data_IF_722442332843
#
_entry.id   IF_722442332843
#
_cell.length_a   1.000
_cell.length_b   1.000
_cell.length_c   1.000
_cell.angle_alpha   90.00
_cell.angle_beta   90.00
_cell.angle_gamma   90.00
#
_symmetry.space_group_name_H-M   'P 1'
#
loop_
_entity.id
_entity.type
_entity.pdbx_description
1 polymer ?
#
# COMPACT_ATOMS: atom_id res chain seq x y z
N UNK A 1 9.80 -49.89 41.92
CA UNK A 1 8.32 -49.72 42.01
C UNK A 1 7.66 -48.63 42.81
N UNK A 2 7.51 -47.47 42.09
CA UNK A 2 6.44 -46.16 42.42
C UNK A 2 5.41 -45.49 41.72
N UNK A 3 4.27 -46.26 42.44
CA UNK A 3 3.16 -45.61 42.31
C UNK A 3 2.88 -44.51 42.19
N UNK A 4 2.45 -43.74 41.27
CA UNK A 4 2.08 -42.62 41.15
C UNK A 4 -0.23 -42.57 41.68
N UNK A 5 -0.50 -41.93 42.69
CA UNK A 5 -1.72 -41.47 42.38
C UNK A 5 -2.39 -41.15 41.49
N UNK A 6 -3.40 -41.73 41.29
CA UNK A 6 -4.36 -40.65 40.24
C UNK A 6 -5.49 -39.88 40.73
N UNK A 7 -4.93 -38.50 40.63
CA UNK A 7 -6.14 -37.65 41.13
C UNK A 7 -7.16 -37.69 40.01
N UNK A 8 -8.42 -38.00 40.40
CA UNK A 8 -9.75 -37.89 40.42
C UNK A 8 -10.32 -36.28 40.46
N UNK A 9 -10.32 -35.51 39.65
CA UNK A 9 -10.92 -33.87 39.58
C UNK A 9 -12.58 -34.65 39.48
N UNK A 10 -13.34 -34.36 40.15
CA UNK A 10 -14.52 -34.26 39.92
C UNK A 10 -15.64 -33.51 39.16
N UNK A 11 -16.02 -33.66 38.11
CA UNK A 11 -16.77 -32.41 37.14
C UNK A 11 -17.79 -32.19 37.88
N UNK A 12 -17.59 -30.42 38.40
CA UNK A 12 -18.29 -29.75 38.68
C UNK A 12 -19.88 -28.94 37.79
N UNK A 13 -20.29 -29.16 37.93
CA UNK A 13 -21.94 -28.78 37.20
C UNK A 13 -22.22 -27.18 36.89
N UNK A 14 -21.50 -26.32 36.31
CA UNK A 14 -21.82 -25.02 36.00
C UNK A 14 -23.06 -24.76 35.66
N UNK A 15 -23.95 -24.15 36.30
CA UNK A 15 -25.27 -23.54 35.97
C UNK A 15 -24.84 -22.08 35.33
N UNK A 16 -25.09 -22.17 34.28
CA UNK A 16 -25.32 -21.22 33.15
C UNK A 16 -26.56 -20.18 33.69
N UNK A 17 -26.82 -19.29 34.28
CA UNK A 17 -27.17 -18.32 34.91
C UNK A 17 -27.68 -17.20 33.23
N UNK A 18 -29.09 -17.54 32.22
CA UNK A 18 -29.08 -17.05 31.22
C UNK A 18 -29.22 -15.54 31.37
N UNK A 19 -28.45 -14.51 31.33
CA UNK A 19 -28.81 -13.43 31.22
C UNK A 19 -29.09 -13.00 29.99
N UNK A 20 -30.45 -12.49 29.74
CA UNK A 20 -30.92 -12.22 28.48
C UNK A 20 -30.41 -10.96 28.31
N UNK A 21 -29.74 -11.66 27.05
CA UNK A 21 -28.68 -10.36 26.03
C UNK A 21 -29.90 -9.95 25.10
N UNK A 22 -30.74 -8.77 25.78
CA UNK A 22 -31.57 -7.98 24.33
C UNK A 22 -30.39 -7.75 23.50
N UNK A 23 -30.04 -8.55 22.66
CA UNK A 23 -29.69 -8.12 20.83
C UNK A 23 -30.51 -6.96 20.19
N UNK A 24 -29.77 -5.66 20.70
CA UNK A 24 -30.09 -4.48 19.91
C UNK A 24 -29.37 -4.72 18.50
N UNK A 25 -30.36 -4.76 17.42
CA UNK A 25 -29.94 -4.36 15.77
C UNK A 25 -28.87 -4.01 16.26
N UNK A 26 -27.85 -5.11 15.45
CA UNK A 26 -26.35 -4.48 14.73
C UNK A 26 -27.01 -3.80 14.02
N UNK A 27 -26.73 -2.28 13.72
CA UNK A 27 -26.54 -1.34 13.11
C UNK A 27 -25.76 -2.39 12.15
N UNK A 28 -26.34 -2.60 10.85
CA UNK A 28 -25.56 -3.08 9.59
C UNK A 28 -24.26 -2.30 9.41
N UNK A 29 -23.01 -2.16 9.75
CA UNK A 29 -21.81 -1.51 8.86
C UNK A 29 -21.74 -1.54 7.59
N UNK A 30 -23.15 -0.99 7.24
CA UNK A 30 -22.80 -1.07 5.41
C UNK A 30 -21.78 -0.27 5.22
N UNK A 31 -20.87 -0.58 4.32
CA UNK A 31 -19.49 -0.55 3.88
C UNK A 31 -20.02 1.64 3.38
N UNK A 32 -18.43 2.05 4.40
CA UNK A 32 -18.55 3.47 4.10
C UNK A 32 -19.00 4.56 2.71
N UNK A 33 -17.21 4.02 2.28
CA UNK A 33 -17.71 4.68 0.52
C UNK A 33 -16.92 3.47 -0.31
N UNK A 34 -16.84 4.36 -1.57
CA UNK A 34 -16.77 3.74 -2.66
C UNK A 34 -15.33 4.08 -2.89
N UNK A 35 -13.88 3.25 -2.89
CA UNK A 35 -12.94 3.47 -3.26
C UNK A 35 -11.81 2.69 -4.24
N UNK A 36 -11.40 3.40 -4.90
CA UNK A 36 -10.27 1.96 -5.64
C UNK A 36 -8.65 1.89 -5.22
N UNK A 37 -8.32 1.02 -5.47
CA UNK A 37 -6.72 0.87 -5.16
C UNK A 37 -6.43 1.03 -6.75
N UNK A 38 -5.12 1.78 -6.85
CA UNK A 38 -3.77 2.40 -8.19
C UNK A 38 -2.42 1.68 -7.63
N UNK A 39 -2.10 0.98 -8.61
CA UNK A 39 -0.75 0.87 -8.84
C UNK A 39 0.41 1.99 -9.37
N UNK A 40 1.12 2.73 -8.48
CA UNK A 40 2.27 3.60 -8.91
C UNK A 40 3.27 3.79 -8.88
N UNK A 41 4.21 4.15 -10.13
CA UNK A 41 3.57 4.70 -11.28
C UNK A 41 2.85 3.42 -12.44
N UNK A 42 1.52 3.64 -13.12
CA UNK A 42 1.18 2.34 -13.90
C UNK A 42 2.18 2.05 -14.92
N UNK A 43 2.99 2.45 -15.05
CA UNK A 43 4.72 1.56 -16.13
C UNK A 43 5.97 1.85 -15.60
N UNK A 44 6.36 1.52 -15.52
CA UNK A 44 8.24 0.98 -15.94
C UNK A 44 8.95 -0.05 -16.81
N UNK A 45 10.50 1.00 -17.03
CA UNK A 45 11.34 0.29 -17.64
C UNK A 45 12.28 0.37 -17.02
N UNK A 46 12.84 -0.90 -17.03
CA UNK A 46 14.20 -1.30 -15.99
C UNK A 46 15.41 -1.90 -16.84
N UNK A 47 16.17 -2.07 -16.65
CA UNK A 47 17.47 -2.94 -16.82
C UNK A 47 17.60 -4.60 -16.13
N UNK A 48 17.65 -5.63 -16.38
CA UNK A 48 17.93 -6.84 -16.27
C UNK A 48 18.53 -6.93 -14.61
N UNK A 49 18.64 -6.70 -13.39
CA UNK A 49 19.43 -7.34 -12.29
C UNK A 49 19.02 -5.94 -11.86
N UNK A 50 18.07 -5.05 -11.86
CA UNK A 50 17.95 -3.98 -11.69
C UNK A 50 16.43 -4.14 -10.59
N UNK A 51 16.43 -3.24 -9.26
CA UNK A 51 15.13 -3.10 -8.83
C UNK A 51 14.60 -1.58 -8.45
N UNK A 52 13.03 -1.84 -8.89
CA UNK A 52 12.30 -0.98 -9.26
C UNK A 52 11.28 -0.95 -7.97
N UNK A 53 10.48 -0.07 -7.95
CA UNK A 53 9.66 0.26 -7.09
C UNK A 53 8.18 0.69 -7.10
N UNK A 54 7.13 0.20 -7.01
CA UNK A 54 5.88 0.61 -6.37
C UNK A 54 4.72 0.77 -5.65
N UNK A 55 3.85 1.94 -5.32
CA UNK A 55 3.37 2.17 -4.61
C UNK A 55 1.70 1.61 -5.06
N UNK A 56 1.10 1.27 -3.91
CA UNK A 56 -0.22 0.60 -3.84
C UNK A 56 -0.83 2.16 -3.09
N UNK A 57 -1.89 2.76 -3.78
CA UNK A 57 -2.74 3.75 -3.73
C UNK A 57 -4.08 3.72 -3.13
N UNK A 58 -4.71 4.22 -2.45
CA UNK A 58 -6.02 4.01 -1.99
C UNK A 58 -6.61 5.18 -2.61
N UNK A 59 -7.58 5.62 -3.39
CA UNK A 59 -8.44 6.76 -3.54
C UNK A 59 -9.55 6.81 -3.72
N UNK A 60 -10.27 8.21 -3.95
CA UNK A 60 -11.34 8.41 -2.91
C UNK A 60 -11.96 7.96 -1.54
N UNK A 61 -11.16 8.73 -1.06
CA UNK A 61 -11.51 8.21 0.67
C UNK A 61 -11.65 9.90 0.53
N UNK A 62 -12.90 10.02 1.50
CA UNK A 62 -14.30 10.69 1.68
C UNK A 62 -14.01 11.18 3.33
N UNK A 63 -13.33 10.86 3.68
CA UNK A 63 -13.37 10.75 5.38
C UNK A 63 -12.75 9.22 5.80
N UNK A 64 -12.15 8.84 7.14
CA UNK A 64 -11.83 7.66 7.67
C UNK A 64 -10.81 7.37 7.58
N UNK A 65 -10.05 7.84 6.73
CA UNK A 65 -8.27 7.04 6.37
C UNK A 65 -8.49 5.75 5.99
N UNK A 66 -7.15 4.71 6.01
CA UNK A 66 -7.21 3.44 6.01
C UNK A 66 -6.88 2.77 6.80
N UNK A 67 -7.26 2.33 7.67
CA UNK A 67 -7.00 1.33 8.91
C UNK A 67 -6.75 -0.04 8.73
N UNK A 68 -6.98 -0.24 7.86
CA UNK A 68 -6.49 -2.10 7.64
C UNK A 68 -6.68 -2.22 5.97
N UNK A 69 -6.03 -3.11 5.66
CA UNK A 69 -5.90 -3.65 4.16
C UNK A 69 -5.33 -4.75 4.00
N UNK A 70 -5.97 -5.93 3.18
CA UNK A 70 -5.22 -7.44 2.99
C UNK A 70 -5.22 -7.14 1.30
N UNK A 71 -4.08 -7.29 1.16
CA UNK A 71 -3.69 -7.18 -0.64
C UNK A 71 -2.96 -8.02 -1.02
N UNK A 72 -2.96 -8.75 -2.12
CA UNK A 72 -1.74 -9.72 -2.41
C UNK A 72 -1.37 -9.24 -3.97
N UNK A 73 -0.06 -8.93 -4.09
CA UNK A 73 0.75 -8.24 -5.24
C UNK A 73 1.33 -9.29 -6.07
N UNK A 74 1.36 -9.54 -7.07
CA UNK A 74 1.63 -10.74 -8.01
C UNK A 74 2.38 -10.38 -9.27
N UNK A 75 3.47 -11.05 -9.97
CA UNK A 75 4.29 -10.99 -11.10
C UNK A 75 4.26 -12.33 -11.75
N UNK A 76 4.90 -11.70 -13.20
CA UNK A 76 5.05 -13.11 -13.54
C UNK A 76 7.06 -13.89 -13.55
N UNK A 77 7.31 -14.79 -12.77
CA UNK A 77 8.37 -15.14 -12.13
C UNK A 77 9.57 -14.94 -13.27
N UNK A 78 8.59 -15.64 -14.94
CA UNK A 78 10.21 -15.37 -15.72
C UNK A 78 10.41 -14.62 -16.09
N UNK A 79 10.17 -13.22 -15.80
CA UNK A 79 10.39 -11.63 -15.88
C UNK A 79 10.83 -11.50 -14.50
N UNK A 80 10.07 -11.19 -13.42
CA UNK A 80 10.66 -10.64 -12.64
C UNK A 80 10.33 -11.22 -11.03
N UNK A 81 10.96 -10.72 -9.91
CA UNK A 81 10.62 -11.10 -8.51
C UNK A 81 9.83 -10.31 -7.75
N UNK A 82 9.68 -10.06 -6.47
CA UNK A 82 9.12 -9.38 -5.77
C UNK A 82 10.49 -9.46 -4.84
N UNK A 83 11.50 -8.42 -4.77
CA UNK A 83 12.17 -8.37 -3.55
C UNK A 83 11.88 -7.52 -2.34
N UNK A 84 10.76 -7.08 -2.16
CA UNK A 84 10.51 -6.21 -0.80
C UNK A 84 8.87 -6.06 -0.82
N UNK A 85 8.61 -6.10 0.31
CA UNK A 85 7.28 -5.27 0.53
C UNK A 85 6.77 -4.82 1.84
N UNK A 86 6.40 -3.34 1.74
CA UNK A 86 6.51 -2.85 3.33
C UNK A 86 4.41 -1.92 3.26
N UNK A 87 4.53 -1.99 4.38
CA UNK A 87 3.33 -0.91 4.84
C UNK A 87 4.10 0.51 4.96
N UNK A 88 3.45 1.92 4.29
CA UNK A 88 3.73 3.08 4.43
C UNK A 88 2.72 3.90 4.82
N UNK A 89 2.14 4.49 6.14
CA UNK A 89 2.91 4.67 7.28
C UNK A 89 2.61 3.10 7.92
N UNK A 90 3.62 2.67 9.01
CA UNK A 90 4.04 1.32 9.50
C UNK A 90 2.22 1.15 10.33
N UNK A 91 1.80 0.16 10.27
CA UNK A 91 0.88 -0.36 10.57
C UNK A 91 1.03 -0.63 12.25
N UNK A 92 0.13 -1.18 13.60
CA UNK A 92 0.67 -1.21 14.38
C UNK A 92 0.33 -2.56 14.55
N UNK A 93 -0.56 -3.51 13.28
CA UNK A 93 -0.06 -4.81 13.25
C UNK A 93 -0.16 -5.03 12.00
N UNK A 94 1.12 -5.89 11.58
CA UNK A 94 1.50 -6.43 10.25
C UNK A 94 1.87 -7.96 10.04
N UNK A 95 1.61 -8.25 8.99
CA UNK A 95 2.14 -9.85 8.56
C UNK A 95 1.94 -9.84 6.75
N UNK A 96 3.72 -9.90 6.59
CA UNK A 96 4.12 -9.83 5.29
C UNK A 96 4.86 -11.44 4.82
N UNK A 97 4.14 -11.97 3.84
CA UNK A 97 4.07 -13.22 3.71
C UNK A 97 4.38 -13.59 1.82
N UNK A 98 5.59 -13.73 1.26
CA UNK A 98 5.81 -14.16 0.22
C UNK A 98 5.85 -15.76 -0.20
N UNK A 99 5.10 -16.03 -1.79
CA UNK A 99 5.42 -16.89 -2.23
C UNK A 99 6.28 -17.67 -2.16
N UNK A 100 6.45 -19.01 -2.70
CA UNK A 100 7.62 -19.86 -3.25
C UNK A 100 8.31 -19.21 -4.38
N UNK A 101 9.36 -19.16 -4.62
CA UNK A 101 9.74 -18.05 -6.00
C UNK A 101 9.66 -16.91 -5.73
N UNK A 102 8.74 -15.96 -5.02
CA UNK A 102 8.71 -14.65 -4.70
C UNK A 102 8.29 -13.87 -5.63
N UNK A 103 7.28 -14.75 -6.65
CA UNK A 103 6.07 -14.48 -7.70
C UNK A 103 4.94 -13.56 -7.00
N UNK A 104 4.46 -13.36 -5.90
CA UNK A 104 3.56 -13.30 -5.26
C UNK A 104 3.85 -12.89 -3.68
N UNK A 105 3.33 -11.37 -3.21
CA UNK A 105 3.26 -11.42 -1.56
C UNK A 105 1.88 -10.83 -1.08
N UNK A 106 1.30 -11.44 -0.32
CA UNK A 106 0.48 -10.66 0.72
C UNK A 106 0.84 -9.88 1.60
N UNK A 107 0.41 -8.56 1.91
CA UNK A 107 0.57 -7.87 2.85
C UNK A 107 -0.83 -8.31 3.40
N UNK A 108 -0.85 -8.25 5.02
CA UNK A 108 -1.50 -7.93 5.91
C UNK A 108 -1.65 -6.98 6.92
N UNK A 109 -2.27 -6.11 6.85
CA UNK A 109 -2.30 -4.82 7.52
C UNK A 109 -3.39 -4.17 8.90
N UNK A 110 -3.35 -3.84 10.13
CA UNK A 110 -4.32 -3.46 10.50
C UNK A 110 -3.72 -2.26 11.83
N UNK A 111 -4.71 -1.48 11.70
CA UNK A 111 -4.43 -0.53 12.68
C UNK A 111 -2.96 0.56 12.14
N UNK A 112 -3.54 1.19 10.60
CA UNK A 112 -2.99 2.10 9.71
C UNK A 112 -3.21 3.25 10.20
N UNK A 113 -2.29 4.54 10.44
CA UNK A 113 -2.84 5.75 11.21
C UNK A 113 -2.70 6.52 9.04
N UNK A 114 -3.28 7.08 8.91
CA UNK A 114 -3.49 7.46 7.47
C UNK A 114 -3.97 9.04 7.14
N UNK A 115 -3.75 9.68 6.09
CA UNK A 115 -4.41 10.67 5.56
C UNK A 115 -6.20 10.36 5.62
N UNK A 116 -6.98 11.35 6.35
CA UNK A 116 -8.65 11.34 6.75
C UNK A 116 -9.21 11.08 5.08
N UNK A 117 -8.92 11.46 4.32
CA UNK A 117 -9.52 11.90 2.75
C UNK A 117 -8.58 12.11 1.45
N UNK A 118 -8.78 11.94 0.18
CA UNK A 118 -8.27 12.04 -1.15
C UNK A 118 -7.39 10.85 -1.23
N UNK A 119 -6.16 10.63 -2.14
CA UNK A 119 -5.29 9.83 -1.66
C UNK A 119 -3.91 9.45 -1.19
N UNK A 120 -4.37 7.81 -0.47
CA UNK A 120 -3.32 7.54 0.32
C UNK A 120 -2.31 6.64 0.01
N UNK A 121 -1.02 6.56 -0.53
CA UNK A 121 -0.23 5.43 -0.02
C UNK A 121 -0.71 4.63 0.95
N UNK A 122 -0.73 3.29 0.72
CA UNK A 122 -0.87 2.35 2.02
C UNK A 122 0.42 1.04 2.07
N UNK A 123 1.15 0.80 0.71
CA UNK A 123 2.29 -0.05 0.26
C UNK A 123 3.05 0.64 -0.53
N UNK A 124 4.16 -0.15 -0.38
CA UNK A 124 5.42 0.32 -0.95
C UNK A 124 5.43 -1.38 -1.70
N UNK A 125 6.25 -1.77 -2.56
CA UNK A 125 6.65 -3.00 -2.97
C UNK A 125 7.81 -2.71 -4.06
N UNK A 126 8.67 -3.60 -4.20
CA UNK A 126 10.23 -3.34 -4.96
C UNK A 126 10.15 -4.45 -5.23
N UNK A 127 10.58 -4.80 -6.92
CA UNK A 127 10.53 -5.62 -7.56
C UNK A 127 11.65 -5.82 -8.42
N UNK A 128 12.39 -6.68 -8.40
CA UNK A 128 13.84 -7.11 -9.40
C UNK A 128 13.69 -7.75 -10.51
N UNK A 129 14.07 -7.19 -11.44
CA UNK A 129 14.15 -7.90 -13.11
C UNK A 129 14.73 -9.12 -12.98
N UNK A 130 14.24 -9.65 -13.51
CA UNK A 130 15.28 -11.20 -13.46
C UNK A 130 15.82 -11.13 -15.01
N UNK A 131 14.75 -10.95 -15.96
CA UNK A 131 14.91 -11.64 -17.21
C UNK A 131 13.95 -10.69 -18.34
N UNK A 132 14.60 -10.82 -19.56
CA UNK A 132 13.94 -9.52 -20.72
C UNK A 132 12.72 -9.48 -20.93
N UNK A 133 11.47 -8.82 -21.10
CA UNK A 133 10.35 -9.20 -21.02
C UNK A 133 9.52 -8.48 -20.69
N UNK A 134 7.76 -8.86 -20.34
CA UNK A 134 6.96 -7.66 -19.58
C UNK A 134 6.48 -8.45 -19.01
N UNK A 135 6.04 -7.84 -17.59
CA UNK A 135 5.41 -8.55 -16.58
C UNK A 135 4.31 -7.55 -15.44
N UNK A 136 3.19 -8.53 -15.99
CA UNK A 136 2.27 -6.93 -15.03
C UNK A 136 2.32 -6.98 -13.55
N UNK A 137 2.36 -5.86 -12.88
CA UNK A 137 2.01 -5.97 -11.46
C UNK A 137 0.50 -6.01 -10.97
N UNK A 138 0.37 -6.96 -10.92
CA UNK A 138 -0.95 -7.39 -10.77
C UNK A 138 -1.63 -7.49 -9.01
N UNK A 139 -2.49 -6.54 -8.52
CA UNK A 139 -2.93 -6.38 -7.60
C UNK A 139 -4.83 -7.05 -7.27
N UNK A 140 -4.64 -8.15 -6.37
CA UNK A 140 -5.81 -8.79 -5.77
C UNK A 140 -6.21 -8.03 -4.45
N UNK A 141 -7.24 -7.40 -4.41
CA UNK A 141 -7.78 -6.65 -3.02
C UNK A 141 -8.55 -7.58 -2.24
N UNK A 142 -8.31 -8.28 -1.05
CA UNK A 142 -9.26 -9.01 -0.42
C UNK A 142 -9.92 -8.09 0.92
N UNK A 143 -9.37 -7.06 1.11
CA UNK A 143 -10.47 -6.16 1.42
C UNK A 143 -9.26 -4.61 2.44
N UNK A 144 -10.41 -3.85 2.24
CA UNK A 144 -9.84 -2.72 2.56
C UNK A 144 -10.73 -1.77 3.58
N UNK A 145 -9.99 -1.17 4.73
CA UNK A 145 -11.08 -0.92 5.61
C UNK A 145 -10.37 0.69 6.30
N UNK A 146 -11.51 1.14 7.02
CA UNK A 146 -11.10 2.81 7.59
C UNK A 146 -10.97 2.37 8.93
N UNK A 147 -10.29 3.47 9.21
CA UNK A 147 -9.69 3.48 10.70
C UNK A 147 -10.20 3.06 11.97
N UNK A 148 -11.53 3.26 11.35
CA UNK A 148 -12.66 3.16 12.72
C UNK A 148 -13.40 1.33 12.26
N UNK A 149 -12.60 0.61 11.87
CA UNK A 149 -12.90 -1.12 11.34
C UNK A 149 -13.80 -1.00 10.49
N UNK A 150 -14.40 -0.73 10.20
CA UNK A 150 -15.47 0.08 8.98
C UNK A 150 -15.01 -0.66 7.38
N UNK A 151 -15.23 -1.78 6.45
CA UNK A 151 -14.77 -1.98 5.17
C UNK A 151 -15.03 -1.25 4.03
N UNK A 152 -14.61 -0.33 3.11
CA UNK A 152 -14.52 -0.40 1.96
C UNK A 152 -15.40 -1.11 0.73
N UNK A 153 -16.29 -0.09 -0.38
CA UNK A 153 -16.17 -0.84 -1.22
C UNK A 153 -15.57 -0.74 -2.08
N UNK A 154 -14.61 -1.42 -2.67
CA UNK A 154 -13.70 -1.70 -4.00
C UNK A 154 -14.66 -1.37 -5.22
N UNK A 155 -14.25 -0.57 -5.84
CA UNK A 155 -15.19 -0.27 -7.49
C UNK A 155 -14.17 -0.57 -8.62
N UNK A 156 -12.81 -0.35 -8.15
CA UNK A 156 -11.88 -0.54 -9.50
C UNK A 156 -10.55 -0.84 -8.59
N UNK A 157 -9.59 -1.56 -9.07
CA UNK A 157 -8.37 -2.02 -9.13
C UNK A 157 -7.55 -1.78 -10.49
N UNK A 158 -6.26 -0.58 -10.26
CA UNK A 158 -5.60 -0.40 -11.98
C UNK A 158 -3.79 -1.06 -11.28
N UNK A 159 -4.11 -1.65 -12.04
CA UNK A 159 -2.71 -3.04 -12.20
C UNK A 159 -1.69 -1.88 -12.97
N UNK A 160 -0.14 -2.36 -12.36
CA UNK A 160 0.85 -1.72 -12.97
C UNK A 160 1.28 -2.20 -14.43
N UNK A 161 2.60 -2.04 -15.13
CA UNK A 161 3.50 -3.10 -15.79
C UNK A 161 4.66 -2.16 -15.67
N UNK A 162 5.73 -3.65 -15.67
CA UNK A 162 7.18 -3.97 -15.58
C UNK A 162 7.59 -3.73 -17.02
N UNK A 163 8.11 -3.56 -17.89
CA UNK A 163 8.92 -3.65 -19.29
C UNK A 163 10.84 -4.00 -18.99
N UNK A 164 11.29 -4.67 -19.09
CA UNK A 164 12.56 -5.27 -18.38
C UNK A 164 13.36 -5.60 -20.48
N UNK A 165 14.45 -4.92 -20.18
CA UNK A 165 15.31 -5.26 -21.35
C UNK A 165 14.91 -4.35 -22.39
N UNK A 166 14.02 -3.34 -22.29
CA UNK A 166 13.91 -2.25 -23.48
C UNK A 166 14.95 -1.36 -23.46
N UNK A 167 16.20 -1.39 -24.03
CA UNK A 167 17.23 -0.63 -24.42
C UNK A 167 16.33 0.80 -24.57
N UNK A 168 16.73 1.96 -24.17
CA UNK A 168 16.38 3.24 -24.34
C UNK A 168 15.94 3.45 -25.21
N UNK A 169 14.93 3.58 -26.07
CA UNK A 169 15.03 4.01 -27.64
C UNK A 169 14.86 5.48 -27.32
N UNK A 170 15.58 5.98 -27.27
CA UNK A 170 15.89 7.53 -27.41
C UNK A 170 15.80 6.97 -29.45
N UNK A 171 14.73 7.15 -29.59
CA UNK A 171 14.28 7.92 -30.94
C UNK A 171 15.17 9.33 -31.34
N UNK A 172 16.28 9.32 -31.76
CA UNK A 172 16.64 9.85 -32.36
C UNK A 172 16.12 9.71 -33.84
N UNK A 173 15.11 10.22 -34.30
CA UNK A 173 14.48 10.14 -35.71
C UNK A 173 15.83 10.50 -36.51
N UNK A 174 17.04 9.75 -36.61
CA UNK A 174 17.33 9.57 -37.85
C UNK A 174 17.10 9.85 -39.22
N UNK A 175 16.92 11.62 -39.52
CA UNK A 175 15.72 11.77 -40.70
C UNK A 175 17.21 11.19 -41.35
N UNK A 176 16.79 9.88 -42.41
CA UNK A 176 16.92 9.45 -43.62
C UNK A 176 16.38 11.05 -44.65
N UNK A 177 17.89 11.29 -44.98
CA UNK A 177 17.77 12.37 -46.35
C UNK A 177 18.19 10.98 -47.75
N UNK A 178 16.64 11.17 -47.73
CA UNK A 178 16.84 10.41 -49.44
C UNK A 178 17.06 11.52 -50.22
N UNK A 179 17.84 11.43 -50.80
CA UNK A 179 18.79 12.32 -52.24
C UNK A 179 18.05 12.05 -53.11
N UNK A 180 17.01 12.51 -53.50
CA UNK A 180 16.24 12.14 -54.75
C UNK A 180 17.04 12.58 -55.97
N UNK A 181 17.55 10.80 -57.42
CA UNK A 181 17.99 11.25 -58.04
C UNK A 181 17.32 12.21 -59.11
N UNK A 182 17.07 13.23 -59.79
CA UNK A 182 16.54 13.53 -60.55
C UNK A 182 17.53 14.38 -61.79
N UNK A 183 17.80 13.67 -62.90
CA UNK A 183 18.24 13.92 -63.76
C UNK A 183 17.70 14.46 -65.03
N UNK A 184 18.42 15.81 -65.38
CA UNK A 184 18.27 16.24 -67.01
C UNK A 184 19.06 17.55 -67.48
N UNK A 185 19.56 17.07 -68.54
CA UNK A 185 19.76 18.20 -69.44
C UNK A 185 20.87 19.48 -69.47
N UNK A 186 22.09 19.59 -69.77
CA UNK A 186 22.93 20.16 -71.06
C UNK A 186 22.38 21.91 -70.71
N UNK A 187 23.79 22.36 -70.85
CA UNK A 187 24.59 23.49 -71.71
C UNK A 187 25.83 23.67 -71.20
N UNK A 188 26.52 24.57 -72.34
CA UNK A 188 28.47 24.50 -72.04
C UNK A 188 28.67 26.03 -71.68
N UNK A 189 30.08 26.07 -71.27
CA UNK A 189 30.22 27.22 -71.11
C UNK A 189 31.93 27.02 -70.75
N UNK A 190 32.94 27.17 -71.63
CA UNK A 190 34.10 27.96 -71.62
C UNK A 190 34.44 28.54 -70.39
N UNK A 191 35.63 28.66 -69.44
CA UNK A 191 36.25 29.69 -69.09
C UNK A 191 37.26 29.57 -67.79
N UNK A 192 38.43 29.87 -67.82
CA UNK A 192 39.42 29.86 -66.73
C UNK A 192 39.33 30.46 -65.32
N UNK A 193 40.04 30.54 -64.71
CA UNK A 193 40.71 30.53 -63.23
C UNK A 193 39.50 31.20 -61.89
N UNK A 194 39.92 30.46 -60.90
CA UNK A 194 40.31 31.10 -59.91
C UNK A 194 40.76 30.51 -58.75
N UNK A 195 42.18 30.52 -58.29
CA UNK A 195 42.45 30.94 -56.40
C UNK A 195 41.73 30.86 -55.89
N UNK A 196 41.24 30.55 -54.39
CA UNK A 196 41.54 31.09 -53.15
C UNK A 196 40.07 31.45 -53.06
N UNK A 197 39.71 30.79 -51.64
CA UNK A 197 39.90 31.70 -50.11
C UNK A 197 39.74 31.06 -49.21
N UNK A 198 39.62 30.85 -47.62
CA UNK A 198 39.51 30.27 -46.60
C UNK A 198 38.26 30.90 -46.61
N UNK A 199 37.16 30.47 -45.83
CA UNK A 199 36.56 30.74 -44.91
C UNK A 199 36.54 29.20 -43.57
N UNK A 200 36.11 29.60 -42.19
CA UNK A 200 36.25 29.17 -40.82
C UNK A 200 34.91 28.66 -40.62
N UNK A 201 35.10 27.42 -40.13
CA UNK A 201 33.36 27.11 -39.72
C UNK A 201 33.99 26.71 -38.03
N UNK A 202 33.35 27.14 -36.98
CA UNK A 202 33.68 26.84 -35.62
C UNK A 202 33.29 25.57 -35.01
N UNK A 203 34.61 25.29 -34.43
CA UNK A 203 34.62 24.19 -33.38
C UNK A 203 34.52 24.60 -32.06
N UNK A 204 32.28 24.30 -31.58
CA UNK A 204 32.15 24.73 -30.16
C UNK A 204 32.50 22.92 -29.18
N UNK A 205 33.57 23.25 -28.82
CA UNK A 205 33.48 22.36 -27.34
C UNK A 205 33.33 22.68 -26.29
N UNK A 206 31.99 22.14 -25.89
CA UNK A 206 31.60 22.73 -24.23
C UNK A 206 32.05 21.53 -23.78
N UNK A 207 33.24 21.85 -23.06
CA UNK A 207 33.48 20.79 -21.59
C UNK A 207 34.01 21.73 -20.63
N UNK A 208 32.62 21.80 -19.53
CA UNK A 208 33.28 22.32 -18.33
C UNK A 208 33.56 21.43 -17.42
N UNK A 209 34.44 20.91 -16.97
CA UNK A 209 34.92 20.08 -16.52
C UNK A 209 35.45 21.42 -15.08
N UNK A 210 34.90 21.66 -14.17
CA UNK A 210 35.63 22.81 -12.76
C UNK A 210 35.23 21.49 -11.84
N UNK A 211 36.88 21.28 -11.07
CA UNK A 211 36.59 20.78 -10.03
C UNK A 211 37.10 22.09 -9.50
N UNK A 212 36.94 22.65 -7.98
CA UNK A 212 36.84 23.72 -6.85
C UNK A 212 37.09 22.76 -5.70
N UNK A 213 38.41 22.24 -5.56
CA UNK A 213 38.67 21.68 -4.22
C UNK A 213 38.65 22.68 -2.99
N UNK A 214 37.55 23.14 -2.24
CA UNK A 214 38.32 24.17 -0.84
C UNK A 214 37.95 23.22 0.22
N UNK A 215 38.97 23.04 1.13
CA UNK A 215 39.50 22.39 2.34
C UNK A 215 38.75 23.41 3.42
N UNK A 216 39.02 23.30 4.88
CA UNK A 216 38.33 24.13 5.62
C UNK A 216 36.99 24.47 6.07
N UNK A 217 36.58 23.94 7.23
CA UNK A 217 37.49 23.84 8.63
C UNK A 217 36.67 23.46 9.53
N UNK A 218 36.76 22.96 10.90
CA UNK A 218 36.55 22.22 11.71
C UNK A 218 35.65 23.26 12.61
N UNK A 219 34.18 22.35 13.47
CA UNK A 219 34.07 22.98 14.58
C UNK A 219 32.90 22.38 15.13
N UNK A 220 32.60 21.29 15.83
CA UNK A 220 32.16 20.95 17.24
C UNK A 220 30.69 21.06 16.96
N UNK A 221 29.99 20.21 17.86
CA UNK A 221 28.47 19.94 18.20
C UNK A 221 28.22 21.05 19.51
N UNK A 222 26.91 21.72 19.18
CA UNK A 222 26.49 22.18 20.65
C UNK A 222 25.29 21.25 21.02
N UNK A 223 26.06 20.53 22.54
CA UNK A 223 25.17 20.03 23.60
C UNK A 223 24.90 21.47 23.90
N UNK A 224 23.51 21.83 24.63
CA UNK A 224 22.87 22.66 25.63
C UNK A 224 21.70 22.04 26.17
N UNK A 225 21.93 21.07 27.02
CA UNK A 225 21.13 20.68 28.33
C UNK A 225 20.00 22.05 28.77
N UNK A 226 19.11 21.28 29.10
CA UNK A 226 18.45 21.59 30.41
C UNK A 226 17.45 23.04 31.29
N UNK A 227 16.70 22.74 32.07
CA UNK A 227 15.87 23.60 33.00
C UNK A 227 14.63 23.77 32.93
N UNK A 228 14.14 24.15 33.02
CA UNK A 228 13.71 23.54 34.80
C UNK A 228 12.02 23.91 35.11
N UNK A 229 12.12 22.85 36.41
CA UNK A 229 10.60 22.25 36.85
C UNK A 229 9.14 23.56 37.39
N UNK A 230 8.58 23.95 37.55
CA UNK A 230 7.69 23.76 38.41
C UNK A 230 6.52 23.11 39.07
N UNK A 231 6.24 22.46 40.07
CA UNK A 231 5.16 22.32 40.85
C UNK A 231 3.98 22.94 41.71
N UNK A 232 2.86 22.62 42.07
CA UNK A 232 1.79 23.26 42.82
C UNK A 232 0.96 23.87 41.90
N UNK A 233 -0.27 23.50 41.57
CA UNK A 233 -1.20 23.61 43.08
C UNK A 233 -2.38 23.03 42.39
N UNK A 234 -2.98 21.72 43.04
CA UNK A 234 -4.26 21.89 44.40
C UNK A 234 -5.23 22.71 44.39
N UNK A 235 -6.88 22.24 44.54
CA UNK A 235 -7.98 22.73 45.09
C UNK A 235 -8.69 22.27 43.68
N UNK A 236 -9.97 21.87 44.48
CA UNK A 236 -11.37 21.79 44.03
C UNK A 236 -12.28 22.66 43.11
N UNK A 237 -13.08 21.79 42.48
CA UNK A 237 -14.44 22.11 42.85
C UNK A 237 -15.28 21.47 42.49
N UNK A 238 -16.81 21.36 43.17
CA UNK A 238 -17.23 20.25 43.50
C UNK A 238 -18.71 19.75 42.06
N UNK A 239 -19.68 18.97 41.97
CA UNK A 239 -20.54 18.64 40.59
C UNK A 239 -21.57 19.23 40.18
N UNK A 240 -21.92 18.78 39.36
CA UNK A 240 -23.21 19.41 38.62
C UNK A 240 -23.85 18.21 38.54
N UNK A 241 -25.02 17.78 39.25
CA UNK A 241 -25.84 16.79 38.84
C UNK A 241 -27.03 17.52 38.31
N UNK A 242 -27.17 17.21 37.01
CA UNK A 242 -28.71 17.67 35.82
C UNK A 242 -29.48 16.57 35.73
N UNK A 243 -30.06 16.19 36.81
CA UNK A 243 -31.69 15.97 36.67
C UNK A 243 -32.51 16.84 35.48
N UNK A 244 -33.13 16.17 34.51
CA UNK A 244 -34.04 16.33 34.36
C UNK A 244 -35.05 15.38 33.72
N UNK A 245 -36.11 15.33 33.65
CA UNK A 245 -37.38 14.25 33.83
C UNK A 245 -38.02 14.24 32.07
N UNK A 246 -38.25 12.76 32.23
CA UNK A 246 -39.01 12.35 31.02
C UNK A 246 -39.58 13.02 30.45
N UNK A 247 -40.04 13.04 28.87
CA UNK A 247 -40.82 13.51 27.95
C UNK A 247 -41.58 11.96 27.57
N UNK A 248 -42.73 11.86 27.96
CA UNK A 248 -44.39 11.30 27.75
C UNK A 248 -44.97 11.57 26.20
N UNK A 249 -44.86 10.00 25.93
CA UNK A 249 -45.74 10.04 24.68
C UNK A 249 -45.48 10.39 23.18
N UNK A 250 -46.12 9.85 22.39
CA UNK A 250 -46.77 9.72 21.05
C UNK A 250 -46.41 8.84 20.58
N UNK A 251 -47.43 7.16 20.49
CA UNK A 251 -47.35 5.99 19.55
C UNK A 251 -48.27 6.60 18.32
N UNK A 252 -47.64 6.23 17.10
CA UNK A 252 -48.84 5.76 16.08
C UNK A 252 -48.78 3.95 16.09
N UNK A 253 -49.76 3.87 16.27
CA UNK A 253 -50.79 2.47 15.91
C UNK A 253 -50.23 2.28 13.78
N UNK A 254 -49.36 1.43 13.71
CA UNK A 254 -49.28 0.51 12.58
C UNK A 254 -49.23 -0.52 12.04
N UNK A 255 -50.74 -1.46 12.60
CA UNK A 255 -51.34 -2.21 11.91
C UNK A 255 -49.95 -3.19 10.83
N UNK A 256 -50.28 -4.53 11.77
CA UNK A 256 -49.66 -5.88 10.88
C UNK A 256 -49.40 -6.18 9.76
N UNK A 257 -48.59 -7.45 9.16
CA UNK A 257 -49.02 -8.22 8.26
C UNK A 257 -47.66 -8.82 8.41
N UNK A 258 -47.84 -10.34 9.36
CA UNK A 258 -47.02 -11.47 9.34
C UNK A 258 -47.02 -12.06 7.72
N UNK A 259 -45.94 -11.81 7.25
CA UNK A 259 -45.48 -12.84 5.94
C UNK A 259 -44.61 -13.80 6.67
N UNK A 260 -44.48 -15.32 5.43
CA UNK A 260 -43.35 -16.46 6.75
C UNK A 260 -42.44 -16.75 5.97
N UNK A 261 -41.60 -16.77 7.69
CA UNK A 261 -40.29 -18.37 7.13
C UNK A 261 -39.35 -17.99 5.81
N UNK A 262 -38.73 -17.58 6.36
CA UNK A 262 -36.72 -18.25 5.84
C UNK A 262 -36.33 -18.78 7.34
N UNK A 263 -36.17 -20.17 7.58
CA UNK A 263 -35.06 -20.80 8.44
C UNK A 263 -34.26 -20.82 7.43
N UNK A 264 -32.83 -20.42 8.05
CA UNK A 264 -31.34 -20.28 7.27
C UNK A 264 -30.62 -20.76 8.56
N UNK A 265 -30.75 -22.13 8.38
CA UNK A 265 -29.50 -22.88 9.10
C UNK A 265 -27.91 -22.01 9.49
N UNK A 266 -27.48 -21.75 10.73
CA UNK A 266 -26.35 -22.27 11.43
C UNK A 266 -25.20 -22.56 10.88
N UNK A 267 -24.52 -22.36 10.23
CA UNK A 267 -22.75 -23.15 9.87
C UNK A 267 -21.57 -22.55 11.07
N UNK A 268 -21.43 -23.63 11.69
CA UNK A 268 -20.63 -23.59 12.46
C UNK A 268 -18.92 -22.68 12.17
N UNK A 269 -18.36 -21.82 12.84
CA UNK A 269 -16.74 -21.28 12.75
C UNK A 269 -16.43 -21.08 14.03
N UNK A 270 -16.18 -22.05 15.50
CA UNK A 270 -15.65 -21.75 16.70
C UNK A 270 -15.03 -23.06 16.87
N UNK A 271 -13.82 -23.32 16.05
CA UNK A 271 -13.08 -24.25 15.85
C UNK A 271 -12.03 -23.88 15.67
N UNK A 272 -10.53 -22.76 15.86
CA UNK A 272 -9.60 -22.95 15.76
C UNK A 272 -8.61 -22.30 16.23
N UNK A 273 -8.74 -21.74 17.67
CA UNK A 273 -8.10 -21.31 18.73
C UNK A 273 -7.45 -22.38 19.86
N UNK A 274 -8.00 -23.59 19.89
CA UNK A 274 -7.84 -24.47 21.03
C UNK A 274 -6.84 -25.68 20.60
N UNK A 275 -6.18 -25.50 19.50
CA UNK A 275 -5.14 -26.72 19.26
C UNK A 275 -3.59 -26.27 19.36
N UNK A 276 -3.10 -25.06 19.70
CA UNK A 276 -1.94 -24.72 19.82
C UNK A 276 -1.47 -25.12 21.13
N UNK A 277 -1.29 -25.93 22.25
CA UNK A 277 -1.09 -25.46 23.17
C UNK A 277 -0.69 -27.06 23.88
N UNK A 278 -0.65 -28.19 23.06
CA UNK A 278 0.32 -29.22 23.44
C UNK A 278 0.80 -29.75 22.59
N UNK A 279 2.22 -29.32 22.06
CA UNK A 279 3.02 -30.32 21.84
C UNK A 279 4.92 -29.30 21.88
N UNK A 280 5.03 -28.80 23.35
CA UNK A 280 6.36 -29.17 23.34
C UNK A 280 6.84 -29.97 24.91
N UNK A 281 6.96 -30.84 25.26
CA UNK A 281 7.93 -31.18 26.34
C UNK A 281 8.26 -32.77 26.20
N UNK A 282 9.03 -33.36 24.77
CA UNK A 282 9.72 -34.62 25.81
C UNK A 282 11.20 -34.44 25.15
N UNK A 283 11.93 -33.98 26.46
CA UNK A 283 13.01 -34.40 26.63
C UNK A 283 12.78 -35.78 28.18
#
# INVERSE_FOLDING_TARGET
MSTRLALVVPLGLLVLVSLGLGVAPAGGVTAQDNVSVVVTPASQDAEVGSTTTYDLVVRGLDGGGVGAADVTVSVDESVATVANASFVPDPGLNEVTYSDGRSQVRLYGALIDTSQSGSVTIATVTVESSANGTTPIGVDVTDVGSEAGVSYRITAVENGSLVVGAGSSNTTTAVERTTSEGSSSQDGGDGSDSDSESTAGELTVSAMGGADADANDTSSPVASSSSTASATTDGRDEPAESTTEPATSAIPTETAAPGPSILLTTVSLLVAGLYFSVRTRSD
#
